data_IF_000831603778
#
_entry.id   IF_000831603778
#
_cell.length_a   1.000
_cell.length_b   1.000
_cell.length_c   1.000
_cell.angle_alpha   90.00
_cell.angle_beta   90.00
_cell.angle_gamma   90.00
#
_symmetry.space_group_name_H-M   'P 1'
#
loop_
_entity.id
_entity.type
_entity.pdbx_description
1 polymer ?
#
# COMPACT_ATOMS: atom_id res chain seq x y z
N UNK A 1 -7.90 -28.54 -53.55
CA UNK A 1 -6.97 -27.87 -52.87
C UNK A 1 -7.47 -26.20 -52.99
N UNK A 2 -8.30 -26.15 -51.95
CA UNK A 2 -7.97 -24.42 -51.75
C UNK A 2 -7.45 -23.96 -50.50
N UNK A 3 -6.98 -23.05 -50.77
CA UNK A 3 -5.91 -22.09 -50.19
C UNK A 3 -6.79 -21.68 -48.76
N UNK A 4 -6.56 -21.80 -47.52
CA UNK A 4 -6.79 -20.89 -46.19
C UNK A 4 -5.82 -19.53 -46.81
N UNK A 5 -6.43 -18.71 -47.08
CA UNK A 5 -6.02 -17.39 -46.98
C UNK A 5 -6.27 -17.08 -45.36
N UNK A 6 -5.43 -16.95 -44.36
CA UNK A 6 -5.70 -16.78 -42.79
C UNK A 6 -5.17 -15.23 -43.04
N UNK A 7 -5.81 -14.19 -42.36
CA UNK A 7 -6.12 -13.05 -42.82
C UNK A 7 -4.52 -12.65 -42.08
N UNK A 8 -3.46 -12.06 -42.41
CA UNK A 8 -1.90 -11.68 -41.87
C UNK A 8 -1.90 -10.43 -41.07
N UNK A 9 -3.29 -9.65 -40.89
CA UNK A 9 -3.45 -8.50 -40.13
C UNK A 9 -3.99 -8.75 -38.84
N UNK A 10 -3.97 -10.32 -38.11
CA UNK A 10 -4.93 -10.11 -37.19
C UNK A 10 -3.39 -11.50 -36.09
N UNK A 11 -2.62 -11.48 -36.96
CA UNK A 11 -1.37 -12.25 -36.09
C UNK A 11 -0.42 -11.45 -35.54
N UNK A 12 -0.78 -9.90 -36.06
CA UNK A 12 -0.09 -8.94 -35.25
C UNK A 12 -0.02 -8.41 -33.90
N UNK A 13 -1.58 -8.47 -33.66
CA UNK A 13 -2.34 -8.19 -32.42
C UNK A 13 -2.36 -8.83 -31.56
N UNK A 14 -1.53 -10.38 -31.68
CA UNK A 14 -1.60 -10.89 -30.73
C UNK A 14 -0.57 -11.26 -30.18
N UNK A 15 0.52 -11.17 -30.53
CA UNK A 15 2.12 -10.45 -30.42
C UNK A 15 2.07 -9.48 -29.37
N UNK A 16 1.49 -8.10 -29.32
CA UNK A 16 1.42 -7.07 -28.58
C UNK A 16 0.92 -7.38 -27.13
N UNK A 17 -0.54 -8.39 -27.07
CA UNK A 17 -0.65 -8.36 -25.38
C UNK A 17 -0.20 -9.25 -24.41
N UNK A 18 0.83 -9.98 -24.64
CA UNK A 18 1.78 -10.34 -23.50
C UNK A 18 2.65 -9.24 -22.81
N UNK A 19 3.18 -8.23 -23.58
CA UNK A 19 3.92 -7.09 -23.01
C UNK A 19 2.87 -6.78 -22.56
N UNK A 20 1.70 -6.06 -22.02
CA UNK A 20 1.07 -5.06 -21.76
C UNK A 20 0.54 -5.45 -19.89
N UNK A 21 1.34 -6.46 -19.71
CA UNK A 21 0.39 -7.06 -18.41
C UNK A 21 1.04 -6.56 -17.39
N UNK A 22 2.03 -6.12 -17.31
CA UNK A 22 3.31 -6.07 -16.08
C UNK A 22 3.06 -4.75 -15.22
N UNK A 23 1.57 -3.64 -15.85
CA UNK A 23 1.86 -2.37 -15.08
C UNK A 23 0.72 -2.59 -14.58
N UNK A 24 0.12 -2.99 -13.77
CA UNK A 24 -1.08 -3.41 -12.99
C UNK A 24 -0.65 -3.51 -12.01
N UNK A 25 -1.28 -3.09 -10.69
CA UNK A 25 -1.14 -2.93 -9.09
C UNK A 25 -2.03 -4.22 -8.68
N UNK A 26 -1.69 -5.12 -7.97
CA UNK A 26 -1.79 -6.42 -7.13
C UNK A 26 -2.12 -6.29 -6.03
N UNK A 27 -3.34 -6.84 -5.50
CA UNK A 27 -3.73 -7.08 -4.32
C UNK A 27 -3.45 -8.30 -3.76
N UNK A 28 -2.08 -8.23 -2.77
CA UNK A 28 -1.71 -9.44 -2.65
C UNK A 28 -1.73 -10.14 -0.80
N UNK A 29 -3.02 -9.34 -0.34
CA UNK A 29 -3.14 -9.48 0.99
C UNK A 29 -3.59 -10.19 1.28
N UNK A 30 -3.95 -11.45 0.71
CA UNK A 30 -4.36 -12.97 1.00
C UNK A 30 -3.12 -13.68 0.58
N UNK A 31 -1.72 -12.96 0.01
CA UNK A 31 -0.68 -14.08 0.52
C UNK A 31 0.06 -13.85 1.15
N UNK A 32 0.60 -15.69 1.54
CA UNK A 32 1.24 -16.09 2.69
C UNK A 32 2.17 -15.17 3.54
N UNK A 33 3.10 -14.43 2.75
CA UNK A 33 4.18 -13.76 2.88
C UNK A 33 3.46 -12.73 3.83
N UNK A 34 2.39 -12.10 3.28
CA UNK A 34 1.71 -10.94 4.04
C UNK A 34 1.07 -10.80 5.41
N UNK A 35 0.71 -12.22 5.44
CA UNK A 35 0.38 -12.55 7.04
C UNK A 35 0.47 -12.29 8.39
N UNK A 36 1.78 -11.83 8.13
CA UNK A 36 2.23 -11.15 9.23
C UNK A 36 2.00 -9.75 9.67
N UNK A 37 1.36 -8.98 8.94
CA UNK A 37 1.10 -7.66 8.91
C UNK A 37 -0.68 -7.60 8.52
N UNK A 38 -0.75 -8.41 7.28
CA UNK A 38 -2.26 -8.53 7.10
C UNK A 38 -3.43 -8.78 8.17
N UNK A 39 -4.41 -7.63 7.79
CA UNK A 39 -5.54 -8.28 8.85
C UNK A 39 -5.02 -8.46 10.47
N UNK A 40 -3.62 -7.85 10.68
CA UNK A 40 -3.60 -7.78 12.20
C UNK A 40 -3.34 -6.08 12.74
N UNK A 41 -3.63 -6.09 14.10
CA UNK A 41 -3.62 -4.79 14.56
C UNK A 41 -2.52 -4.05 15.13
N UNK A 42 -2.26 -2.85 14.97
CA UNK A 42 -1.28 -1.96 15.47
C UNK A 42 -1.59 -1.15 16.60
N UNK A 43 -1.07 -0.83 18.20
CA UNK A 43 -1.43 -0.17 18.81
C UNK A 43 -0.13 1.17 18.32
N UNK A 44 -0.76 2.70 18.38
CA UNK A 44 -0.09 3.95 17.87
C UNK A 44 0.60 3.72 19.37
N UNK A 45 1.93 3.82 19.02
CA UNK A 45 2.88 4.54 20.26
C UNK A 45 3.36 6.15 20.81
N UNK A 46 3.14 6.78 19.63
CA UNK A 46 2.76 8.16 19.74
C UNK A 46 2.34 8.61 18.64
N UNK A 47 1.97 9.78 18.79
CA UNK A 47 1.01 10.87 17.79
C UNK A 47 1.78 10.90 16.61
N UNK A 48 0.29 10.59 15.82
CA UNK A 48 0.89 10.28 14.33
C UNK A 48 -0.13 11.24 13.40
N UNK A 49 0.36 12.26 12.31
CA UNK A 49 -0.37 12.93 11.56
C UNK A 49 -1.07 12.28 10.84
N UNK A 50 -2.39 12.58 10.58
CA UNK A 50 -3.17 12.32 9.54
C UNK A 50 -2.79 12.90 8.27
N UNK A 51 -2.85 13.19 6.80
CA UNK A 51 -2.51 14.01 5.80
C UNK A 51 -3.65 13.57 4.49
N UNK A 52 -4.26 14.06 4.43
CA UNK A 52 -4.76 14.10 2.72
C UNK A 52 -4.00 15.18 1.56
N UNK A 53 -3.88 13.84 0.68
CA UNK A 53 -2.21 14.01 -0.10
C UNK A 53 -3.52 14.13 -2.22
N UNK A 54 -3.25 15.16 -2.72
CA UNK A 54 -3.64 15.20 -3.85
C UNK A 54 -2.94 15.38 -4.81
N UNK A 55 -2.74 15.22 -6.00
CA UNK A 55 -2.24 15.28 -7.76
C UNK A 55 -0.87 14.88 -7.51
N UNK A 56 -0.66 13.27 -7.09
CA UNK A 56 0.70 12.72 -7.13
C UNK A 56 0.85 10.95 -7.91
N UNK A 57 1.68 11.04 -8.15
CA UNK A 57 1.71 9.49 -8.85
C UNK A 57 1.31 8.15 -7.34
N UNK A 58 0.96 8.94 -6.57
CA UNK A 58 0.62 8.40 -5.00
C UNK A 58 -1.07 7.89 -5.70
N UNK A 59 -1.72 9.17 -6.37
CA UNK A 59 -2.80 9.33 -6.64
C UNK A 59 -3.30 8.09 -7.86
N UNK A 60 -2.41 7.47 -8.34
CA UNK A 60 -2.77 6.11 -9.26
C UNK A 60 -2.92 5.27 -8.17
N UNK A 61 -1.91 4.54 -7.34
CA UNK A 61 -2.58 3.98 -6.05
C UNK A 61 -3.60 4.35 -5.24
N UNK A 62 -4.32 5.08 -5.55
CA UNK A 62 -5.19 6.40 -4.75
C UNK A 62 -6.84 5.41 -5.79
N UNK A 63 -6.47 5.38 -6.97
CA UNK A 63 -7.90 4.41 -7.60
C UNK A 63 -7.58 3.48 -7.51
N UNK A 64 -7.35 2.50 -6.54
CA UNK A 64 -7.96 1.30 -5.38
C UNK A 64 -8.74 1.56 -4.18
N UNK A 65 -9.03 2.93 -4.03
CA UNK A 65 -9.89 3.20 -2.91
C UNK A 65 -10.19 4.82 -3.18
N UNK A 66 -11.83 5.29 -3.18
CA UNK A 66 -12.27 6.43 -3.25
C UNK A 66 -11.97 7.63 -2.16
N UNK A 67 -11.13 7.20 -1.33
CA UNK A 67 -10.30 8.68 -1.06
C UNK A 67 -8.83 7.91 -0.24
N UNK A 68 -8.07 8.87 -0.49
CA UNK A 68 -6.83 8.54 0.19
C UNK A 68 -5.98 9.32 1.26
N UNK A 69 -5.95 8.64 2.65
CA UNK A 69 -4.70 9.32 3.60
C UNK A 69 -3.29 9.03 4.15
N UNK A 70 -2.69 9.56 4.33
CA UNK A 70 -1.41 9.14 5.10
C UNK A 70 -0.73 9.71 6.48
N UNK A 71 -0.86 8.82 6.79
CA UNK A 71 -0.41 8.71 8.16
C UNK A 71 1.55 8.81 8.40
N UNK A 72 1.98 9.73 9.09
CA UNK A 72 3.18 9.62 9.55
C UNK A 72 3.49 10.24 10.65
N UNK A 73 4.86 10.50 11.13
CA UNK A 73 5.55 10.73 12.34
C UNK A 73 5.84 12.10 12.27
N UNK A 74 5.43 13.69 12.95
CA UNK A 74 5.81 14.71 12.73
C UNK A 74 6.95 15.11 12.73
N UNK A 75 7.95 14.45 13.51
CA UNK A 75 9.19 14.32 14.13
C UNK A 75 10.07 14.09 12.80
N UNK A 76 9.06 12.77 11.76
CA UNK A 76 10.44 12.72 10.55
C UNK A 76 9.96 13.68 9.52
N UNK A 77 11.44 13.72 8.65
CA UNK A 77 11.48 14.50 7.39
C UNK A 77 10.53 13.88 6.36
N UNK A 78 9.34 13.69 6.38
CA UNK A 78 8.59 12.93 5.55
C UNK A 78 8.22 13.94 4.36
N UNK A 79 7.84 13.58 3.38
CA UNK A 79 7.77 14.19 1.76
C UNK A 79 6.41 14.80 1.75
N UNK A 80 5.74 14.13 2.04
CA UNK A 80 4.27 14.67 2.33
C UNK A 80 3.60 15.62 3.53
N UNK A 81 4.39 16.30 4.21
CA UNK A 81 4.40 17.15 4.76
C UNK A 81 4.33 18.90 3.94
N UNK A 82 4.81 18.70 2.83
CA UNK A 82 5.38 19.63 1.62
C UNK A 82 3.89 20.18 0.65
N UNK A 83 2.93 18.48 0.66
CA UNK A 83 2.37 18.70 -0.39
C UNK A 83 0.89 18.12 0.31
N UNK A 84 1.12 17.56 1.42
CA UNK A 84 -0.41 17.44 1.80
C UNK A 84 -1.26 17.78 3.00
N UNK A 85 -2.60 18.32 2.96
CA UNK A 85 -3.39 19.09 4.07
C UNK A 85 -3.27 18.24 4.94
N UNK A 86 -2.79 18.64 6.10
CA UNK A 86 -2.94 17.96 7.77
C UNK A 86 -4.77 18.11 7.94
N UNK A 87 -5.31 16.71 7.87
CA UNK A 87 -6.44 16.89 8.49
C UNK A 87 -7.12 16.31 10.22
N UNK A 88 -6.17 15.82 10.36
CA UNK A 88 -6.06 15.14 12.08
C UNK A 88 -5.35 14.37 12.01
N UNK A 89 -5.31 13.53 13.72
CA UNK A 89 -4.16 13.09 14.34
C UNK A 89 -4.64 11.51 14.36
N UNK A 90 -3.90 10.54 14.90
CA UNK A 90 -3.95 9.18 14.94
C UNK A 90 -3.44 9.32 16.82
N UNK A 91 -4.02 9.31 17.99
CA UNK A 91 -3.57 9.71 19.09
C UNK A 91 -2.96 8.48 19.23
N UNK A 92 -1.93 8.63 20.60
CA UNK A 92 -1.26 7.42 21.16
C UNK A 92 -2.11 6.96 21.80
N UNK A 93 -1.93 4.88 21.64
CA UNK A 93 -2.80 4.58 22.45
C UNK A 93 -4.17 3.91 20.86
N UNK A 94 -3.96 4.45 20.18
CA UNK A 94 -5.24 4.47 19.16
C UNK A 94 -4.66 2.98 18.32
N UNK A 95 -6.06 2.43 17.85
CA UNK A 95 -5.32 1.38 17.20
C UNK A 95 -5.68 1.30 15.10
N UNK A 96 -5.10 1.03 14.76
CA UNK A 96 -4.62 0.56 13.19
C UNK A 96 -4.91 -1.09 12.93
N UNK A 97 -5.85 -0.88 12.45
CA UNK A 97 -6.03 -2.49 11.11
C UNK A 97 -5.38 -2.51 10.27
N UNK A 98 -4.37 -3.55 9.56
CA UNK A 98 -4.00 -3.55 8.38
C UNK A 98 -5.26 -4.12 7.64
N UNK A 99 -5.30 -3.82 6.70
CA UNK A 99 -6.67 -4.31 5.57
C UNK A 99 -6.44 -4.38 4.19
N UNK A 100 -5.43 -3.85 3.58
CA UNK A 100 -4.37 -4.07 2.29
C UNK A 100 -3.13 -4.00 2.35
N UNK A 101 -2.45 -5.42 1.56
CA UNK A 101 -1.10 -5.28 0.70
C UNK A 101 -0.98 -4.79 -0.33
N UNK A 102 -0.64 -4.29 -1.12
CA UNK A 102 -0.55 -4.00 -2.75
C UNK A 102 0.72 -3.62 -2.94
N UNK A 103 1.34 -4.64 -4.12
CA UNK A 103 2.04 -4.45 -5.08
C UNK A 103 1.90 -3.55 -6.06
N UNK A 104 2.31 -2.35 -6.12
CA UNK A 104 1.67 -1.72 -7.27
C UNK A 104 3.31 -1.18 -7.73
N UNK A 105 3.21 -1.06 -9.22
CA UNK A 105 4.18 -0.50 -10.05
C UNK A 105 4.48 0.73 -10.11
N UNK A 106 5.92 1.27 -10.21
CA UNK A 106 6.23 1.90 -10.10
C UNK A 106 7.02 2.44 -11.96
N UNK A 107 6.45 2.36 -12.77
CA UNK A 107 7.15 2.02 -13.76
C UNK A 107 8.41 1.42 -13.97
N UNK A 108 9.75 2.50 -14.70
CA UNK A 108 10.78 1.64 -14.68
C UNK A 108 11.48 1.20 -13.53
N UNK A 109 11.10 2.19 -12.08
CA UNK A 109 11.81 1.81 -10.84
C UNK A 109 11.57 0.61 -10.23
N UNK A 110 10.37 -0.13 -10.96
CA UNK A 110 9.83 -1.34 -10.30
C UNK A 110 8.74 -1.11 -9.48
N UNK A 111 8.21 -2.27 -8.29
CA UNK A 111 7.14 -2.26 -7.82
C UNK A 111 7.73 -1.35 -6.11
N UNK A 112 6.61 -1.48 -5.60
CA UNK A 112 6.54 -0.67 -4.28
C UNK A 112 5.83 -1.36 -3.48
N UNK A 113 5.51 -1.77 -2.29
CA UNK A 113 4.47 -2.02 -1.27
C UNK A 113 3.54 -0.72 -0.93
N UNK A 114 2.40 -1.12 -1.02
CA UNK A 114 1.38 0.10 -0.65
C UNK A 114 0.37 -0.91 0.61
N UNK A 115 0.85 -0.43 1.57
CA UNK A 115 -0.31 -1.16 3.08
C UNK A 115 -0.95 0.17 3.46
N UNK A 116 -2.01 -0.11 3.58
CA UNK A 116 -3.50 0.40 3.89
C UNK A 116 -3.89 0.05 5.28
N UNK A 117 -3.91 0.82 6.17
CA UNK A 117 -5.03 0.83 7.72
C UNK A 117 -6.79 1.30 7.75
N UNK A 118 -7.32 0.66 8.49
CA UNK A 118 -8.29 1.54 8.77
C UNK A 118 -8.10 2.05 10.10
N UNK A 119 -8.56 3.05 10.30
CA UNK A 119 -8.96 3.64 11.75
C UNK A 119 -10.42 4.04 11.76
N UNK A 120 -10.46 4.12 13.06
CA UNK A 120 -12.23 4.45 13.58
C UNK A 120 -12.69 6.07 13.26
N UNK A 121 -11.79 6.88 13.09
CA UNK A 121 -12.21 8.41 12.76
C UNK A 121 -11.40 8.89 11.43
N UNK A 122 -11.61 8.17 10.69
CA UNK A 122 -10.94 8.06 9.05
C UNK A 122 -12.41 7.77 8.20
N UNK A 123 -13.58 7.96 8.78
CA UNK A 123 -15.14 8.20 7.84
C UNK A 123 -14.77 6.66 6.56
N UNK A 124 -14.35 6.10 6.95
CA UNK A 124 -14.38 4.80 6.21
C UNK A 124 -13.38 4.68 4.91
N UNK A 125 -12.51 5.96 5.20
CA UNK A 125 -11.41 6.31 4.47
C UNK A 125 -10.37 5.41 4.96
N UNK A 126 -9.11 4.96 3.95
CA UNK A 126 -7.57 4.11 4.55
C UNK A 126 -6.62 4.81 4.30
N UNK A 127 -6.48 4.72 6.27
CA UNK A 127 -4.93 5.15 6.11
C UNK A 127 -3.76 4.37 5.57
N UNK A 128 -3.37 4.90 4.46
CA UNK A 128 -1.51 4.24 4.04
C UNK A 128 -0.58 4.35 4.95
N UNK A 129 -0.09 3.39 5.53
CA UNK A 129 1.48 3.71 6.53
C UNK A 129 2.82 3.66 5.43
N UNK A 130 3.62 4.16 5.74
CA UNK A 130 5.14 4.58 4.90
C UNK A 130 5.54 3.49 4.35
N UNK A 131 5.72 2.72 3.37
CA UNK A 131 5.42 1.48 2.80
C UNK A 131 6.74 1.61 1.20
N UNK A 132 6.42 2.43 1.11
CA UNK A 132 7.12 2.56 -0.55
C UNK A 132 8.44 3.25 -0.70
N UNK A 133 9.44 2.40 -0.92
CA UNK A 133 10.82 2.73 -1.23
C UNK A 133 10.97 3.85 -1.66
N UNK A 134 10.38 3.77 -3.03
CA UNK A 134 10.50 5.02 -3.65
C UNK A 134 9.89 6.55 -3.35
N UNK A 135 8.96 6.59 -2.18
CA UNK A 135 8.79 8.05 -2.68
C UNK A 135 8.39 8.09 -0.32
N UNK A 136 8.71 7.88 0.43
CA UNK A 136 8.10 7.06 1.77
C UNK A 136 10.16 7.53 2.47
N UNK A 137 10.15 8.25 3.54
CA UNK A 137 10.86 7.95 4.35
C UNK A 137 10.79 8.54 5.23
N UNK A 138 10.98 8.01 6.79
CA UNK A 138 11.57 6.28 6.68
C UNK A 138 10.10 5.70 5.90
N UNK A 139 10.51 4.61 5.40
CA UNK A 139 10.12 3.34 5.05
C UNK A 139 9.61 2.38 6.55
N UNK A 140 8.84 2.35 6.90
CA UNK A 140 8.05 1.12 8.32
C UNK A 140 8.05 -0.37 7.61
N UNK A 141 7.83 -0.85 6.42
CA UNK A 141 7.81 -2.25 5.98
C UNK A 141 9.18 -2.71 5.54
N UNK A 142 9.30 -3.92 5.88
CA UNK A 142 10.73 -4.93 5.26
C UNK A 142 9.70 -6.23 4.77
N UNK A 143 10.16 -6.80 3.56
CA UNK A 143 11.63 -6.37 2.66
C UNK A 143 11.01 -4.73 2.26
N UNK A 144 12.21 -4.41 1.83
CA UNK A 144 11.61 -2.95 1.09
C UNK A 144 11.02 -2.84 -0.21
N UNK A 145 10.98 -4.10 -0.59
CA UNK A 145 10.32 -4.26 -1.94
C UNK A 145 9.51 -5.13 -2.35
N UNK A 146 8.52 -5.24 -3.02
CA UNK A 146 8.54 -6.63 -3.84
C UNK A 146 9.14 -7.49 -4.60
N UNK A 147 10.28 -7.09 -5.60
CA UNK A 147 11.33 -7.66 -5.97
C UNK A 147 12.24 -8.15 -4.69
N UNK A 148 12.44 -7.50 -3.89
CA UNK A 148 13.27 -8.00 -2.56
C UNK A 148 12.83 -8.78 -2.19
N UNK A 149 11.27 -9.18 -1.95
CA UNK A 149 10.61 -9.93 -1.40
C UNK A 149 10.63 -11.63 -2.22
N UNK A 150 10.33 -11.29 -2.89
CA UNK A 150 10.55 -12.64 -3.92
C UNK A 150 11.76 -13.06 -4.36
N UNK A 151 13.07 -12.49 -4.13
CA UNK A 151 14.55 -13.26 -4.70
C UNK A 151 14.70 -13.54 -2.62
N UNK A 152 14.09 -13.45 -2.11
CA UNK A 152 14.45 -13.77 -0.17
C UNK A 152 13.09 -14.69 0.17
N UNK A 153 12.16 -14.46 -0.60
CA UNK A 153 10.85 -15.13 0.20
C UNK A 153 10.54 -15.23 1.74
N UNK A 154 10.81 -13.58 1.94
CA UNK A 154 10.86 -13.03 3.61
C UNK A 154 9.42 -12.87 3.65
N UNK A 155 8.51 -12.73 5.07
CA UNK A 155 7.78 -12.33 5.64
C UNK A 155 7.72 -10.91 5.17
N UNK A 156 6.36 -10.31 5.13
CA UNK A 156 6.78 -9.14 5.38
C UNK A 156 6.32 -8.04 6.82
N UNK A 157 6.86 -7.54 7.44
CA UNK A 157 6.98 -7.24 8.53
C UNK A 157 6.81 -5.75 8.69
N UNK A 158 6.13 -5.11 9.88
CA UNK A 158 6.42 -3.54 10.22
C UNK A 158 7.42 -3.61 11.36
N UNK A 159 8.32 -2.58 10.70
CA UNK A 159 9.31 -2.18 11.66
C UNK A 159 9.52 -0.62 12.06
N UNK A 160 8.15 0.42 12.11
CA UNK A 160 8.14 1.15 12.70
C UNK A 160 8.29 0.81 14.21
N UNK A 161 8.68 1.78 15.28
CA UNK A 161 8.86 1.90 16.25
C UNK A 161 7.05 2.63 16.89
N UNK A 162 6.72 3.35 15.93
CA UNK A 162 5.67 4.06 15.85
C UNK A 162 4.03 3.09 16.01
N UNK A 163 4.22 1.90 15.91
CA UNK A 163 3.54 0.45 15.98
C UNK A 163 3.86 -0.47 16.63
N UNK A 164 3.33 -0.66 17.34
CA UNK A 164 3.23 -1.84 18.44
C UNK A 164 2.07 -2.95 17.82
N UNK A 165 2.31 -4.44 17.79
CA UNK A 165 1.24 -5.54 17.31
C UNK A 165 0.66 -5.70 18.57
N UNK A 166 -0.77 -6.06 18.59
CA UNK A 166 -1.50 -5.97 19.86
C UNK A 166 -2.47 -7.55 18.85
N UNK A 167 -2.58 -7.99 20.44
CA UNK A 167 -4.17 -8.81 19.86
C UNK A 167 -5.41 -8.97 19.04
N UNK A 168 -5.70 -9.43 18.38
CA UNK A 168 -7.01 -8.68 16.90
C UNK A 168 -7.83 -8.79 17.76
N UNK A 169 -8.14 -9.42 19.35
CA UNK A 169 -9.62 -9.64 20.09
C UNK A 169 -9.64 -8.09 20.46
N UNK A 170 -8.21 -7.36 20.59
CA UNK A 170 -7.92 -6.09 21.50
C UNK A 170 -8.48 -4.80 20.10
N UNK A 171 -8.57 -5.05 19.12
CA UNK A 171 -8.98 -4.34 18.02
C UNK A 171 -9.84 -3.48 18.17
N UNK A 172 -9.84 -2.15 18.62
CA UNK A 172 -10.86 -1.23 18.50
C UNK A 172 -10.80 -0.19 17.42
N UNK A 173 -9.93 -0.85 16.07
CA UNK A 173 -10.13 -0.21 14.84
C UNK A 173 -11.37 -0.44 13.73
N UNK A 174 -12.19 -1.03 14.59
CA UNK A 174 -13.46 -1.26 13.51
C UNK A 174 -14.17 0.19 13.60
N UNK A 175 -14.74 0.37 12.42
CA UNK A 175 -15.82 1.37 12.44
C UNK A 175 -17.33 0.59 12.68
N UNK A 176 -17.73 1.04 13.66
CA UNK A 176 -19.33 1.07 14.19
C UNK A 176 -20.22 1.03 13.21
N UNK A 177 -20.87 -0.24 12.38
CA UNK A 177 -21.41 -0.19 11.15
C UNK A 177 -22.49 0.83 10.79
#
# INVERSE_FOLDING_TARGET
>A
METCVLDKKISFLIFLVPFLVSCAAKDVTSDAFAAKIADKCFKVTKDLNIYEIKGSDKDKVSSFSSSYLMIGDPSEKQRFTKTGKFIGTVKNGEMLLITKVIDFPYGSAGNCWVVKARHKNTKGKLLEIPSCWVWDQPIWIEPLSPIEQKNTDKELLIKAEQLKEVPRGNCSAQVSK
#
